data_IF_312568963172
#
_entry.id   IF_312568963172
#
_cell.length_a   1.000
_cell.length_b   1.000
_cell.length_c   1.000
_cell.angle_alpha   90.00
_cell.angle_beta   90.00
_cell.angle_gamma   90.00
#
_symmetry.space_group_name_H-M   'P 1'
#
loop_
_entity.id
_entity.type
_entity.pdbx_description
1 polymer ?
#
# COMPACT_ATOMS: atom_id res chain seq x y z
N UNK A 1 16.82 22.21 -14.28
CA UNK A 1 15.41 21.96 -13.49
C UNK A 1 14.42 21.80 -14.30
N UNK A 2 13.94 20.50 -14.67
CA UNK A 2 12.26 20.42 -15.44
C UNK A 2 11.73 21.17 -14.61
N UNK A 3 11.19 22.00 -15.24
CA UNK A 3 9.70 23.02 -15.22
C UNK A 3 8.43 22.04 -14.96
N UNK A 4 8.40 21.23 -13.52
CA UNK A 4 7.26 20.62 -13.25
C UNK A 4 5.72 21.59 -13.23
N UNK A 5 4.54 21.05 -14.02
CA UNK A 5 3.41 21.42 -13.55
C UNK A 5 2.83 21.00 -12.41
N UNK A 6 2.77 22.08 -11.77
CA UNK A 6 1.25 21.81 -10.42
C UNK A 6 0.55 21.38 -10.60
N UNK A 7 -0.45 20.15 -10.06
CA UNK A 7 -1.53 19.66 -10.47
C UNK A 7 -2.73 20.12 -9.28
N UNK A 8 -2.87 21.72 -10.30
CA UNK A 8 -3.71 22.17 -9.54
C UNK A 8 -5.29 21.43 -8.85
N UNK A 9 -5.62 21.87 -7.76
CA UNK A 9 -6.90 21.14 -7.46
C UNK A 9 -7.26 19.49 -7.84
N UNK A 10 -5.77 18.67 -7.97
CA UNK A 10 -5.83 17.30 -8.02
C UNK A 10 -6.47 16.75 -6.63
N UNK A 11 -7.84 15.40 -7.38
CA UNK A 11 -8.48 14.64 -6.64
C UNK A 11 -7.56 13.44 -6.46
N UNK A 12 -7.01 12.77 -5.09
CA UNK A 12 -6.15 11.15 -5.58
C UNK A 12 -7.10 10.14 -6.02
N UNK A 13 -8.13 9.92 -6.72
CA UNK A 13 -8.99 9.31 -7.58
C UNK A 13 -8.22 9.53 -9.10
N UNK A 14 -7.45 10.42 -9.22
CA UNK A 14 -7.11 10.80 -10.30
C UNK A 14 -5.95 9.87 -10.53
N UNK A 15 -5.28 9.09 -9.80
CA UNK A 15 -4.07 8.14 -9.66
C UNK A 15 -4.32 6.89 -9.17
N UNK A 16 -5.66 7.00 -8.38
CA UNK A 16 -5.87 5.64 -7.62
C UNK A 16 -5.92 4.46 -8.57
N UNK A 17 -6.07 2.99 -7.98
CA UNK A 17 -5.84 2.09 -8.74
C UNK A 17 -7.08 1.71 -8.19
N UNK A 18 -7.91 1.09 -9.28
CA UNK A 18 -9.45 0.42 -9.40
C UNK A 18 -8.95 -0.42 -8.51
N UNK A 19 -8.37 -1.77 -8.68
CA UNK A 19 -7.85 -2.77 -7.53
C UNK A 19 -8.24 -2.35 -6.23
N UNK A 20 -7.41 -1.01 -5.74
CA UNK A 20 -7.09 -0.64 -4.35
C UNK A 20 -8.22 -0.47 -4.09
N UNK A 21 -9.11 0.25 -4.66
CA UNK A 21 -10.53 0.29 -3.95
C UNK A 21 -11.56 -0.21 -3.75
N UNK A 22 -11.34 -1.34 -4.99
CA UNK A 22 -12.37 -2.94 -4.63
C UNK A 22 -11.69 -3.45 -3.34
N UNK A 23 -10.58 -3.51 -3.24
CA UNK A 23 -9.82 -4.21 -2.01
C UNK A 23 -10.32 -3.52 -0.60
N UNK A 24 -10.19 -2.50 -0.50
CA UNK A 24 -10.48 -1.72 0.35
C UNK A 24 -11.88 -1.73 0.74
N UNK A 25 -13.10 -1.81 -0.04
CA UNK A 25 -14.14 -2.09 0.10
C UNK A 25 -14.46 -3.16 0.37
N UNK A 26 -13.80 -4.38 0.10
CA UNK A 26 -13.73 -6.22 0.40
C UNK A 26 -13.36 -6.42 1.65
N UNK A 27 -12.23 -5.48 2.33
CA UNK A 27 -11.50 -5.17 3.34
C UNK A 27 -12.95 -4.93 4.45
N UNK A 28 -13.17 -3.46 4.23
CA UNK A 28 -14.62 -2.88 4.77
C UNK A 28 -15.55 -4.09 4.97
N UNK A 29 -15.96 -4.83 4.33
CA UNK A 29 -17.49 -5.75 4.47
C UNK A 29 -16.78 -7.20 5.56
N UNK A 30 -15.44 -7.24 6.12
CA UNK A 30 -15.55 -7.93 6.31
C UNK A 30 -15.77 -8.19 7.41
N UNK A 31 -16.54 -9.21 8.51
CA UNK A 31 -17.27 -8.94 10.03
C UNK A 31 -16.13 -8.68 10.81
N UNK A 32 -16.62 -7.57 11.63
CA UNK A 32 -15.20 -7.32 12.71
C UNK A 32 -14.49 -6.18 12.45
N UNK A 33 -14.14 -6.29 11.20
CA UNK A 33 -13.54 -5.02 10.37
C UNK A 33 -13.10 -3.97 11.97
N UNK A 34 -14.23 -3.62 11.61
CA UNK A 34 -14.40 -2.44 12.54
C UNK A 34 -14.29 -2.30 13.65
N UNK A 35 -14.57 -3.31 14.48
CA UNK A 35 -13.77 -3.16 15.53
C UNK A 35 -12.77 -3.88 16.17
N UNK A 36 -12.21 -4.31 14.81
CA UNK A 36 -10.46 -4.15 15.01
C UNK A 36 -9.97 -3.28 15.19
N UNK A 37 -10.21 -2.07 14.40
CA UNK A 37 -9.82 -0.67 13.85
C UNK A 37 -9.86 -0.33 14.86
N UNK A 38 -11.34 -0.05 15.72
CA UNK A 38 -11.28 0.72 16.93
C UNK A 38 -10.61 -0.06 18.27
N UNK A 39 -10.11 -1.08 18.29
CA UNK A 39 -9.41 -1.92 19.11
C UNK A 39 -7.60 -1.49 19.23
N UNK A 40 -7.30 -1.53 17.71
CA UNK A 40 -5.82 -1.08 17.69
C UNK A 40 -5.81 0.56 17.93
N UNK A 41 -6.52 1.16 17.25
CA UNK A 41 -6.51 2.77 17.67
C UNK A 41 -6.65 2.99 19.18
N UNK A 42 -7.46 2.69 19.93
CA UNK A 42 -7.81 2.68 21.35
C UNK A 42 -7.00 2.58 21.96
N UNK A 43 -5.92 1.20 21.52
CA UNK A 43 -4.94 1.04 22.54
C UNK A 43 -4.04 1.59 22.42
N UNK A 44 -3.63 2.28 21.21
CA UNK A 44 -2.23 2.41 20.90
C UNK A 44 -2.16 4.26 20.81
N UNK A 45 -3.15 4.39 20.34
CA UNK A 45 -3.80 5.87 19.88
C UNK A 45 -2.54 6.64 18.55
N UNK A 46 -3.20 7.92 18.09
CA UNK A 46 -2.02 8.41 17.66
C UNK A 46 -0.44 8.99 18.81
N UNK A 47 -0.58 9.39 19.46
CA UNK A 47 0.36 9.63 20.46
C UNK A 47 1.37 8.15 20.51
N UNK A 48 0.83 7.32 20.71
CA UNK A 48 1.39 5.92 20.64
C UNK A 48 2.29 5.86 19.45
N UNK A 49 1.50 5.79 18.42
CA UNK A 49 2.12 5.52 17.06
C UNK A 49 3.12 6.47 16.67
N UNK A 50 3.17 8.23 16.94
CA UNK A 50 4.06 9.11 17.15
C UNK A 50 5.05 8.44 17.44
N UNK A 51 5.28 8.36 19.24
CA UNK A 51 5.90 7.85 19.63
C UNK A 51 7.14 6.94 19.67
N UNK A 52 6.56 5.67 18.96
CA UNK A 52 7.12 4.51 18.27
C UNK A 52 8.09 5.20 17.44
N UNK A 53 7.50 5.70 16.33
CA UNK A 53 7.90 5.64 15.10
C UNK A 53 9.70 7.35 15.57
N UNK A 54 8.97 7.80 16.25
CA UNK A 54 9.96 9.18 16.09
C UNK A 54 10.99 9.28 17.23
N UNK A 55 10.90 8.10 17.98
CA UNK A 55 11.52 8.34 19.31
C UNK A 55 13.55 7.95 18.89
N UNK A 56 13.73 7.32 17.73
CA UNK A 56 14.77 7.19 17.27
C UNK A 56 14.53 7.76 15.84
N UNK A 57 14.40 8.93 15.61
CA UNK A 57 14.26 9.80 14.03
C UNK A 57 14.85 11.10 14.30
N UNK A 58 14.93 11.80 13.01
CA UNK A 58 15.16 13.11 13.21
C UNK A 58 13.86 13.39 12.50
N UNK A 59 13.58 14.59 12.94
CA UNK A 59 12.52 15.55 12.01
C UNK A 59 13.54 16.51 10.77
N UNK A 60 12.71 16.32 9.77
CA UNK A 60 13.06 17.16 8.82
C UNK A 60 12.31 18.65 9.15
N UNK A 61 13.29 19.29 8.57
CA UNK A 61 12.70 21.25 8.45
C UNK A 61 13.80 22.08 7.87
N UNK A 62 13.72 23.30 7.89
CA UNK A 62 14.39 24.32 7.20
C UNK A 62 15.58 24.75 7.95
N UNK A 63 15.81 24.48 9.38
CA UNK A 63 16.92 23.74 9.78
C UNK A 63 17.68 22.02 10.49
N UNK A 64 16.89 21.66 10.00
CA UNK A 64 17.81 20.58 10.22
C UNK A 64 17.40 19.85 8.63
N UNK A 65 18.22 18.88 7.80
CA UNK A 65 17.94 18.42 6.96
C UNK A 65 17.26 19.21 5.27
N UNK A 66 17.73 20.50 5.40
CA UNK A 66 17.27 21.65 4.71
C UNK A 66 16.81 21.57 3.08
N UNK A 67 18.30 20.61 2.68
CA UNK A 67 17.61 20.29 1.18
C UNK A 67 16.95 19.02 1.25
N UNK A 68 16.46 18.59 1.99
CA UNK A 68 15.22 17.32 2.06
C UNK A 68 13.78 17.89 2.40
N UNK A 69 14.21 18.77 3.18
CA UNK A 69 13.26 19.87 3.80
C UNK A 69 12.30 20.92 2.37
N UNK A 70 13.42 21.34 1.85
CA UNK A 70 13.20 21.71 0.40
C UNK A 70 12.79 21.21 -0.98
N UNK A 71 12.77 19.46 -1.37
CA UNK A 71 12.39 18.98 -1.76
C UNK A 71 11.38 18.23 -1.35
N UNK A 72 11.00 18.44 -0.09
CA UNK A 72 9.57 17.71 0.01
C UNK A 72 8.69 18.89 -0.21
N UNK A 73 9.23 20.30 0.26
CA UNK A 73 8.32 21.31 -0.36
C UNK A 73 7.99 21.22 -1.58
N UNK A 74 8.61 21.13 -2.67
CA UNK A 74 8.56 20.85 -4.01
C UNK A 74 7.29 19.92 -4.33
N UNK A 75 7.60 18.64 -3.44
CA UNK A 75 6.34 17.55 -4.16
C UNK A 75 5.65 18.18 -3.40
N UNK A 76 4.85 18.48 -2.15
CA UNK A 76 3.47 18.90 -1.34
C UNK A 76 3.18 20.13 -2.69
N UNK A 77 3.63 20.59 -3.52
CA UNK A 77 3.66 22.21 -4.71
C UNK A 77 2.70 21.27 -5.41
N UNK A 78 3.76 20.46 -6.13
CA UNK A 78 3.13 19.39 -7.52
C UNK A 78 2.14 18.97 -7.32
N UNK A 79 2.13 17.82 -5.98
CA UNK A 79 0.37 17.27 -6.09
C UNK A 79 -0.82 18.81 -5.52
N UNK A 80 -0.06 19.53 -5.29
CA UNK A 80 -1.09 20.26 -4.83
C UNK A 80 -2.06 20.28 -2.95
N UNK A 81 -0.61 19.98 -2.57
CA UNK A 81 -1.34 19.14 -1.20
C UNK A 81 -2.17 20.46 -0.20
N UNK A 82 -3.15 20.64 0.12
CA UNK A 82 -4.27 21.56 0.60
C UNK A 82 -3.94 21.47 2.63
N UNK A 83 -3.87 19.71 2.75
CA UNK A 83 -4.08 20.04 4.35
C UNK A 83 -2.99 20.49 5.52
N UNK A 84 -3.09 20.08 6.44
CA UNK A 84 -1.52 20.20 7.28
C UNK A 84 -0.60 19.52 7.01
N UNK A 85 0.50 20.19 6.55
CA UNK A 85 1.96 19.99 6.20
C UNK A 85 2.35 18.42 6.96
N UNK A 86 2.29 17.23 6.34
CA UNK A 86 2.14 16.00 7.25
C UNK A 86 4.03 16.67 7.81
N UNK A 87 4.36 16.12 8.70
CA UNK A 87 5.85 16.08 9.39
C UNK A 87 6.46 14.81 8.40
N UNK A 88 7.60 14.91 8.58
CA UNK A 88 8.59 14.13 7.58
C UNK A 88 9.82 13.82 8.57
N UNK A 89 10.17 12.63 8.87
CA UNK A 89 11.29 11.70 9.63
C UNK A 89 12.28 11.09 8.92
N UNK A 90 13.50 11.02 9.06
CA UNK A 90 14.41 10.49 8.97
C UNK A 90 14.96 9.30 9.90
N UNK A 91 14.96 7.86 9.53
CA UNK A 91 15.18 7.09 11.01
C UNK A 91 16.39 6.26 10.48
N UNK A 92 17.25 6.11 11.14
CA UNK A 92 18.69 5.31 11.56
C UNK A 92 18.58 4.04 11.39
N UNK A 93 17.81 3.83 9.97
CA UNK A 93 17.51 2.21 9.11
C UNK A 93 17.82 1.88 8.41
N UNK A 94 18.61 1.02 8.00
CA UNK A 94 19.97 0.42 6.53
C UNK A 94 18.90 -0.21 5.72
N UNK A 95 17.50 -0.48 6.11
CA UNK A 95 16.56 -1.15 5.12
C UNK A 95 16.18 -0.33 4.13
N UNK A 96 16.14 -0.44 2.76
CA UNK A 96 15.07 0.49 1.59
C UNK A 96 13.87 1.01 1.88
N UNK A 97 13.53 1.49 2.34
CA UNK A 97 12.02 1.45 2.92
C UNK A 97 11.77 3.46 3.19
N UNK A 98 10.21 3.50 2.84
CA UNK A 98 9.54 4.28 3.47
C UNK A 98 8.37 4.39 4.13
N UNK A 99 7.48 5.34 4.56
CA UNK A 99 6.55 4.83 5.14
C UNK A 99 5.56 5.86 5.61
N UNK A 100 4.29 5.94 5.50
CA UNK A 100 3.49 6.94 6.03
C UNK A 100 2.35 6.12 6.97
N UNK A 101 2.04 6.71 8.07
CA UNK A 101 1.71 6.33 9.37
C UNK A 101 1.08 7.43 9.88
N UNK A 102 -0.30 6.95 10.84
CA UNK A 102 -0.50 7.44 11.62
C UNK A 102 -2.11 7.68 11.28
N UNK A 103 -3.04 8.24 12.14
CA UNK A 103 -4.45 7.93 11.89
C UNK A 103 -5.40 9.64 11.79
N UNK A 104 -4.92 10.15 12.59
CA UNK A 104 -5.62 11.37 12.00
C UNK A 104 -4.67 12.99 11.87
N UNK A 105 -3.37 12.88 12.02
CA UNK A 105 -2.22 13.62 11.67
C UNK A 105 -1.20 12.50 10.88
N UNK A 106 -1.49 11.57 9.78
CA UNK A 106 -0.06 10.63 9.50
C UNK A 106 1.34 11.86 9.05
N UNK A 107 2.27 10.94 9.62
CA UNK A 107 3.46 11.80 8.97
C UNK A 107 4.09 10.69 8.00
N UNK A 108 5.19 10.95 7.45
CA UNK A 108 6.23 9.83 6.49
C UNK A 108 7.38 9.76 7.30
N UNK A 109 8.09 8.50 7.36
CA UNK A 109 9.30 8.12 7.71
C UNK A 109 10.03 7.63 6.48
N UNK A 110 11.31 8.36 6.49
CA UNK A 110 11.92 7.33 5.63
C UNK A 110 13.27 7.19 6.40
N UNK A 111 13.73 5.61 5.89
CA UNK A 111 14.64 4.87 6.50
C UNK A 111 15.98 5.55 5.46
N UNK A 112 17.24 5.43 6.53
CA UNK A 112 18.33 5.91 6.14
C UNK A 112 18.96 5.32 4.95
N UNK A 113 18.43 4.22 5.08
CA UNK A 113 18.92 2.80 3.54
C UNK A 113 18.73 3.77 2.50
N UNK A 114 17.44 3.47 2.23
CA UNK A 114 16.35 4.76 1.29
C UNK A 114 17.57 5.73 0.36
N UNK A 115 17.53 6.50 1.95
CA UNK A 115 18.66 8.12 1.49
C UNK A 115 19.64 7.86 0.96
N UNK A 116 20.08 6.60 1.35
CA UNK A 116 21.52 6.78 0.83
C UNK A 116 21.37 5.77 -0.42
N UNK A 117 20.93 5.10 -0.87
CA UNK A 117 20.25 4.71 -2.19
C UNK A 117 20.25 5.49 -3.13
N UNK A 118 19.05 6.20 -2.98
CA UNK A 118 18.71 7.09 -3.85
C UNK A 118 19.23 8.76 -4.06
N UNK A 119 19.58 9.15 -5.54
CA UNK A 119 19.58 10.27 -5.29
C UNK A 119 18.50 11.48 -5.47
N UNK A 120 18.86 12.51 -5.74
CA UNK A 120 17.70 13.70 -5.41
C UNK A 120 16.39 13.82 -6.14
N UNK A 121 16.37 13.21 -7.41
CA UNK A 121 15.15 12.87 -7.91
C UNK A 121 14.50 11.72 -7.63
N UNK A 122 15.22 10.60 -7.66
CA UNK A 122 14.47 9.38 -7.11
C UNK A 122 13.72 9.60 -5.45
N UNK A 123 14.61 10.23 -4.98
CA UNK A 123 13.45 10.70 -3.53
C UNK A 123 12.76 11.21 -3.53
N UNK A 124 12.32 12.10 -4.94
CA UNK A 124 11.28 13.05 -5.08
C UNK A 124 10.08 11.94 -5.54
N UNK A 125 10.83 11.04 -6.08
CA UNK A 125 9.69 9.54 -6.60
C UNK A 125 9.08 9.27 -5.42
N UNK A 126 9.54 8.84 -4.06
CA UNK A 126 9.86 8.10 -3.04
C UNK A 126 8.96 8.95 -2.06
N UNK A 127 9.19 10.14 -1.94
CA UNK A 127 8.15 11.36 -0.86
C UNK A 127 6.44 11.48 -2.01
N UNK A 128 6.56 11.68 -3.55
CA UNK A 128 5.74 12.28 -3.71
C UNK A 128 4.88 10.25 -3.89
N UNK A 129 5.46 9.44 -3.37
CA UNK A 129 4.93 7.75 -3.06
C UNK A 129 4.05 8.06 -2.08
N UNK A 130 5.14 8.45 -0.86
CA UNK A 130 4.48 8.33 0.64
C UNK A 130 3.23 9.30 0.78
N UNK A 131 3.50 10.83 -0.20
CA UNK A 131 2.30 11.74 -0.08
C UNK A 131 1.23 10.94 -0.95
N UNK A 132 1.08 10.13 -2.11
CA UNK A 132 0.23 9.54 -2.35
C UNK A 132 -0.95 8.43 -1.14
N UNK A 133 0.27 7.66 -0.82
CA UNK A 133 -0.73 7.24 0.49
C UNK A 133 -2.05 8.00 1.49
N UNK A 134 -0.77 9.47 2.17
CA UNK A 134 -1.54 10.33 2.36
C UNK A 134 -2.50 10.67 2.00
N UNK A 135 -3.00 11.26 0.84
CA UNK A 135 -3.50 11.69 0.22
C UNK A 135 -5.07 10.81 -0.27
N UNK A 136 -4.55 9.54 -0.49
CA UNK A 136 -5.64 8.75 -1.02
C UNK A 136 -6.63 7.90 0.68
N UNK A 137 -5.72 8.23 1.60
CA UNK A 137 -6.29 8.08 3.11
C UNK A 137 -5.56 6.36 3.18
N UNK A 138 -4.56 5.86 2.67
CA UNK A 138 -4.06 5.15 2.93
C UNK A 138 -3.61 4.31 4.59
N UNK A 139 -3.03 5.60 5.23
CA UNK A 139 -1.99 5.74 6.42
C UNK A 139 -2.65 5.27 7.70
N UNK A 140 -3.88 5.16 8.00
CA UNK A 140 -4.37 4.57 8.82
C UNK A 140 -4.10 2.50 8.58
N UNK A 141 -5.39 2.56 7.81
CA UNK A 141 -4.77 0.83 7.30
C UNK A 141 -3.89 0.39 7.26
N UNK A 142 -2.56 1.27 6.86
CA UNK A 142 -1.01 0.22 6.62
C UNK A 142 -0.87 0.90 8.36
N UNK A 143 -1.02 2.03 8.82
CA UNK A 143 -0.53 1.77 10.55
C UNK A 143 -1.18 0.52 10.59
N UNK A 144 -2.45 0.00 11.18
CA UNK A 144 -3.40 -0.98 11.73
C UNK A 144 -2.31 -2.36 11.07
N UNK A 145 -2.22 -2.40 9.88
CA UNK A 145 -1.66 -3.81 9.18
C UNK A 145 -0.42 -3.77 10.25
N UNK A 146 0.39 -2.96 10.03
CA UNK A 146 1.84 -2.65 10.58
C UNK A 146 1.58 -2.87 12.04
N UNK A 147 0.86 -2.72 12.84
CA UNK A 147 0.71 -2.69 14.64
C UNK A 147 0.20 -4.20 14.51
N UNK A 148 -0.83 -4.90 13.92
CA UNK A 148 -0.85 -6.16 13.71
C UNK A 148 0.28 -7.39 13.00
N UNK A 149 0.72 -7.00 12.17
CA UNK A 149 2.11 -7.57 11.96
C UNK A 149 3.58 -7.77 13.26
N UNK A 150 3.54 -7.01 13.75
CA UNK A 150 4.61 -6.55 14.75
C UNK A 150 4.24 -7.03 16.14
N UNK A 151 2.90 -6.91 16.39
CA UNK A 151 2.32 -6.87 18.12
C UNK A 151 2.31 -8.34 18.18
N UNK A 152 1.99 -8.85 17.21
CA UNK A 152 0.92 -10.41 17.02
C UNK A 152 -0.09 -10.20 17.45
N UNK A 153 -0.94 -11.60 16.78
CA UNK A 153 -2.57 -11.82 17.44
C UNK A 153 -2.92 -11.74 19.25
N UNK A 154 -1.71 -12.34 19.56
CA UNK A 154 -2.16 -12.60 21.45
C UNK A 154 -1.91 -11.00 22.27
N UNK A 155 -1.22 -10.15 21.53
CA UNK A 155 -0.89 -8.99 22.17
C UNK A 155 -2.17 -8.28 22.35
N UNK A 156 -3.29 -8.35 21.46
CA UNK A 156 -4.62 -7.19 21.35
C UNK A 156 -5.26 -8.07 22.84
N UNK A 157 -6.02 -7.84 23.25
CA UNK A 157 -6.80 -8.63 24.50
C UNK A 157 -7.95 -8.85 23.51
N UNK A 158 -8.65 -9.90 23.20
CA UNK A 158 -9.99 -10.31 22.54
C UNK A 158 -9.92 -10.03 21.15
N UNK A 159 -9.07 -9.78 20.65
CA UNK A 159 -9.26 -10.23 18.90
C UNK A 159 -8.43 -11.52 18.23
N UNK A 160 -7.87 -12.50 19.30
CA UNK A 160 -8.03 -13.86 19.23
C UNK A 160 -7.59 -14.08 17.66
N UNK A 161 -8.56 -15.26 17.11
CA UNK A 161 -8.49 -15.88 16.02
C UNK A 161 -9.23 -14.74 14.74
N UNK A 162 -10.11 -13.36 15.10
CA UNK A 162 -10.87 -12.51 14.37
C UNK A 162 -9.63 -11.95 13.56
N UNK A 163 -8.48 -11.73 13.69
CA UNK A 163 -7.10 -10.85 13.65
C UNK A 163 -6.78 -11.26 12.44
N UNK A 164 -6.83 -12.48 12.52
CA UNK A 164 -5.36 -13.29 11.24
C UNK A 164 -6.32 -12.92 9.84
N UNK A 165 -8.00 -13.62 10.05
CA UNK A 165 -8.37 -12.92 8.55
C UNK A 165 -8.34 -11.56 8.12
N UNK A 166 -8.33 -10.68 9.25
CA UNK A 166 -8.64 -9.39 8.68
C UNK A 166 -7.03 -8.33 8.38
N UNK A 167 -6.06 -8.88 8.96
CA UNK A 167 -4.30 -8.91 8.87
C UNK A 167 -4.09 -9.72 7.33
N UNK A 168 -4.44 -10.80 6.75
CA UNK A 168 -4.34 -10.87 5.73
C UNK A 168 -5.05 -10.10 4.38
N UNK A 169 -6.37 -9.72 5.02
CA UNK A 169 -7.01 -9.04 3.86
C UNK A 169 -6.47 -7.79 3.89
N UNK A 170 -6.01 -7.01 4.87
CA UNK A 170 -5.12 -5.65 5.38
C UNK A 170 -3.31 -5.73 4.00
N UNK A 171 -2.84 -6.79 4.27
CA UNK A 171 -1.84 -7.15 3.75
C UNK A 171 -2.36 -7.28 1.66
N UNK A 172 -3.41 -7.92 1.79
CA UNK A 172 -3.80 -8.11 0.06
C UNK A 172 -3.82 -6.54 0.17
N UNK A 173 -4.84 -5.89 0.26
CA UNK A 173 -5.43 -4.57 0.01
C UNK A 173 -4.00 -3.46 0.37
N UNK A 174 -3.31 -3.68 0.77
CA UNK A 174 -1.92 -2.80 1.74
C UNK A 174 -1.04 -3.05 0.08
N UNK A 175 -1.23 -4.03 -0.67
CA UNK A 175 -0.32 -4.34 -2.40
C UNK A 175 -1.05 -3.69 -3.01
N UNK A 176 -2.23 -3.40 -3.10
CA UNK A 176 -3.06 -2.66 -4.25
C UNK A 176 -2.91 -1.20 -3.96
N UNK A 177 -3.00 -0.85 -2.77
CA UNK A 177 -2.41 0.86 -2.30
C UNK A 177 -1.28 1.08 -2.57
N UNK A 178 -0.69 0.05 -3.08
CA UNK A 178 1.20 0.41 -3.37
C UNK A 178 1.00 0.65 -5.06
N UNK A 179 0.32 0.03 -5.77
CA UNK A 179 0.01 0.90 -7.22
C UNK A 179 -0.68 2.30 -7.83
N UNK A 180 -1.58 2.50 -6.29
CA UNK A 180 -1.84 3.68 -6.37
C UNK A 180 -0.94 5.08 -5.91
N UNK A 181 0.09 4.43 -4.86
CA UNK A 181 1.51 5.39 -4.50
C UNK A 181 2.27 5.60 -5.13
N UNK A 182 2.22 4.40 -6.43
CA UNK A 182 3.38 4.03 -7.67
C UNK A 182 2.81 5.48 -8.19
N UNK A 183 1.63 5.73 -8.95
CA UNK A 183 1.20 7.22 -9.51
C UNK A 183 1.43 8.20 -9.25
N UNK A 184 1.17 8.11 -7.68
CA UNK A 184 1.35 9.47 -7.13
C UNK A 184 2.44 9.92 -7.39
N UNK A 185 3.75 8.79 -6.65
CA UNK A 185 5.04 9.20 -7.18
C UNK A 185 5.86 9.33 -8.28
N UNK A 186 5.41 9.19 -9.58
CA UNK A 186 5.48 9.43 -11.22
C UNK A 186 4.79 10.33 -11.18
N UNK A 187 3.68 10.78 -10.87
CA UNK A 187 2.77 12.33 -10.65
C UNK A 187 3.73 13.38 -10.08
N UNK A 188 4.50 13.12 -9.46
CA UNK A 188 5.66 14.31 -8.32
C UNK A 188 6.59 14.07 -9.17
N UNK A 189 7.48 13.17 -9.65
CA UNK A 189 8.84 13.69 -10.17
C UNK A 189 8.46 13.93 -11.92
N UNK A 190 7.08 13.71 -11.74
CA UNK A 190 7.05 13.78 -13.82
C UNK A 190 7.83 13.30 -14.73
N UNK A 191 8.84 12.28 -14.37
CA UNK A 191 10.03 11.73 -14.93
C UNK A 191 9.57 10.24 -14.81
N UNK A 192 9.63 9.19 -15.78
CA UNK A 192 9.15 7.98 -16.27
C UNK A 192 10.62 7.47 -15.78
N UNK A 193 11.79 7.89 -16.35
CA UNK A 193 13.10 7.16 -15.97
C UNK A 193 13.18 7.17 -15.05
N UNK A 194 13.09 8.00 -14.57
CA UNK A 194 13.65 8.33 -12.79
C UNK A 194 12.96 7.38 -11.97
N UNK A 195 11.48 7.22 -12.05
CA UNK A 195 10.71 6.55 -11.53
C UNK A 195 11.10 5.30 -11.65
N UNK A 196 11.41 4.71 -12.55
CA UNK A 196 11.88 3.03 -13.90
C UNK A 196 12.80 3.09 -12.54
N UNK A 197 13.81 3.80 -13.29
CA UNK A 197 15.40 3.95 -12.35
C UNK A 197 15.40 3.63 -10.46
N UNK A 198 14.19 4.36 -10.19
CA UNK A 198 14.17 3.54 -8.54
C UNK A 198 14.09 2.67 -8.45
N UNK A 199 12.85 1.89 -9.09
CA UNK A 199 12.83 0.13 -8.59
C UNK A 199 13.66 -0.90 -9.52
N UNK A 200 14.23 -0.38 -10.78
CA UNK A 200 15.48 -1.09 -10.50
C UNK A 200 16.35 -1.31 -9.48
N UNK A 201 16.71 -0.02 -9.15
CA UNK A 201 17.39 0.39 -7.77
C UNK A 201 17.14 -0.28 -6.71
N UNK A 202 15.87 -0.60 -6.36
CA UNK A 202 14.72 -1.13 -4.86
C UNK A 202 15.22 -2.71 -5.22
N UNK A 203 14.98 -3.40 -6.88
CA UNK A 203 15.14 -5.05 -6.83
C UNK A 203 16.81 -5.56 -7.08
N UNK A 204 17.55 -4.72 -7.31
CA UNK A 204 18.98 -5.29 -6.95
C UNK A 204 20.24 -3.99 -7.16
N UNK A 205 19.52 -2.82 -7.52
CA UNK A 205 20.48 -1.81 -7.87
C UNK A 205 21.23 -1.18 -6.66
N UNK A 206 22.65 -0.89 -7.22
CA UNK A 206 23.39 0.12 -5.90
C UNK A 206 23.47 1.81 -6.58
N UNK A 207 23.97 2.86 -5.95
CA UNK A 207 24.24 4.11 -5.92
C UNK A 207 25.27 4.01 -6.85
N UNK A 208 25.54 4.97 -7.57
CA UNK A 208 26.13 4.82 -8.88
C UNK A 208 26.60 3.68 -10.00
N UNK A 209 25.38 2.54 -9.75
CA UNK A 209 25.43 1.96 -10.54
C UNK A 209 25.35 1.76 -12.05
N UNK A 210 26.41 1.65 -12.76
CA UNK A 210 26.83 1.63 -13.82
C UNK A 210 26.34 0.37 -14.78
N UNK A 211 26.12 -0.60 -14.24
CA UNK A 211 26.47 -1.93 -14.92
C UNK A 211 24.99 -2.42 -14.64
N UNK A 212 23.94 -2.13 -14.42
CA UNK A 212 22.53 -2.33 -14.14
C UNK A 212 21.91 -1.62 -15.50
N UNK A 213 21.26 -2.71 -16.40
CA UNK A 213 20.02 -2.12 -17.23
C UNK A 213 18.65 -1.80 -17.57
N UNK A 214 18.37 -0.44 -17.05
CA UNK A 214 16.94 -0.61 -17.20
C UNK A 214 16.06 -0.79 -18.42
N UNK A 215 16.27 -1.05 -19.59
CA UNK A 215 15.87 -2.07 -20.40
C UNK A 215 15.54 -3.18 -20.22
N UNK A 216 16.86 -3.93 -19.96
CA UNK A 216 16.59 -5.24 -19.02
C UNK A 216 16.26 -5.46 -17.72
N UNK A 217 15.87 -4.70 -17.19
CA UNK A 217 15.03 -4.68 -16.02
C UNK A 217 13.64 -4.76 -16.35
N UNK A 218 13.11 -3.84 -17.22
CA UNK A 218 11.84 -3.58 -18.13
C UNK A 218 11.26 -4.69 -18.61
N UNK A 219 12.08 -4.99 -19.47
CA UNK A 219 11.84 -6.83 -20.06
C UNK A 219 11.84 -7.97 -19.02
N UNK A 220 12.64 -8.15 -18.26
CA UNK A 220 12.31 -8.95 -16.76
C UNK A 220 10.84 -8.66 -16.11
N UNK A 221 10.88 -7.24 -16.19
CA UNK A 221 9.27 -7.53 -15.66
C UNK A 221 7.85 -7.96 -16.48
N UNK A 222 8.39 -7.51 -17.81
CA UNK A 222 7.37 -8.19 -18.53
C UNK A 222 6.89 -9.66 -18.11
N UNK A 223 8.25 -10.46 -18.23
CA UNK A 223 8.34 -11.63 -18.58
C UNK A 223 7.87 -12.50 -17.76
N UNK A 224 8.64 -11.58 -16.03
CA UNK A 224 7.67 -11.96 -14.86
C UNK A 224 6.34 -11.82 -14.66
N UNK A 225 5.21 -11.02 -15.21
CA UNK A 225 3.80 -11.17 -15.62
C UNK A 225 3.79 -11.91 -16.31
N UNK A 226 3.93 -12.13 -17.60
CA UNK A 226 3.66 -12.64 -18.58
C UNK A 226 3.52 -14.25 -18.96
N UNK A 227 5.04 -15.16 -17.63
CA UNK A 227 5.69 -15.84 -17.37
C UNK A 227 4.54 -16.99 -16.06
N UNK A 228 3.96 -17.60 -16.35
CA UNK A 228 3.28 -18.51 -15.71
C UNK A 228 2.74 -19.60 -15.98
N UNK A 229 3.48 -20.97 -15.48
CA UNK A 229 2.56 -21.97 -15.47
C UNK A 229 1.94 -22.04 -13.98
N UNK A 230 0.73 -22.97 -14.11
CA UNK A 230 -0.46 -23.14 -12.67
C UNK A 230 0.36 -23.08 -11.23
N UNK A 231 2.02 -24.03 -11.25
CA UNK A 231 2.33 -23.65 -9.92
C UNK A 231 3.66 -22.72 -9.93
N UNK A 232 3.55 -21.69 -11.31
CA UNK A 232 4.44 -20.44 -10.71
C UNK A 232 3.11 -19.16 -10.21
N UNK A 233 2.00 -19.55 -10.88
CA UNK A 233 0.98 -18.42 -9.54
C UNK A 233 1.20 -19.03 -8.20
N UNK A 234 0.82 -20.11 -7.85
CA UNK A 234 1.04 -20.72 -6.28
C UNK A 234 2.26 -20.48 -5.72
N UNK A 235 3.60 -20.30 -6.03
CA UNK A 235 5.05 -19.61 -6.08
C UNK A 235 4.62 -18.25 -5.44
N UNK A 236 4.07 -17.90 -6.51
CA UNK A 236 4.10 -15.74 -6.69
C UNK A 236 3.11 -15.89 -5.18
N UNK A 237 2.09 -16.88 -5.39
CA UNK A 237 0.94 -16.10 -3.80
C UNK A 237 1.67 -16.21 -2.93
N UNK A 238 2.23 -17.23 -2.48
CA UNK A 238 3.23 -18.01 -1.44
C UNK A 238 3.84 -16.83 -0.83
N UNK A 239 4.79 -16.96 -2.09
CA UNK A 239 6.16 -15.29 -2.01
C UNK A 239 5.55 -13.83 -1.22
N UNK A 240 3.94 -13.91 -1.76
CA UNK A 240 3.61 -12.37 -1.16
C UNK A 240 3.00 -12.81 0.27
N UNK A 241 2.27 -13.17 0.33
CA UNK A 241 1.43 -13.69 1.67
C UNK A 241 1.62 -13.00 2.86
N UNK A 242 2.99 -12.91 2.68
CA UNK A 242 3.71 -12.20 4.10
C UNK A 242 4.70 -10.79 3.79
N UNK A 243 4.06 -10.24 2.67
CA UNK A 243 4.95 -8.99 1.95
C UNK A 243 3.73 -8.09 2.29
N UNK A 244 4.46 -6.99 3.01
CA UNK A 244 3.48 -5.39 2.41
C UNK A 244 3.29 -4.92 1.46
N UNK A 245 4.27 -5.50 0.80
CA UNK A 245 4.52 -4.88 -0.44
C UNK A 245 4.76 -5.85 -1.74
N UNK A 246 4.58 -5.46 -2.77
CA UNK A 246 4.63 -6.12 -4.19
C UNK A 246 5.75 -5.94 -4.84
N UNK A 247 6.23 -6.88 -5.40
CA UNK A 247 7.74 -7.36 -5.82
C UNK A 247 8.01 -5.95 -7.45
N UNK A 248 8.99 -5.45 -6.70
CA UNK A 248 9.64 -3.97 -7.68
C UNK A 248 9.52 -4.30 -9.08
N UNK A 249 9.65 -5.60 -9.73
CA UNK A 249 9.36 -5.97 -11.12
C UNK A 249 7.55 -5.71 -11.26
N UNK A 250 7.18 -6.14 -10.18
CA UNK A 250 5.36 -6.23 -10.97
C UNK A 250 5.00 -4.93 -10.83
N UNK A 251 5.78 -3.95 -9.96
CA UNK A 251 5.28 -2.54 -9.58
C UNK A 251 5.53 -1.45 -11.10
N UNK A 252 7.14 -1.83 -11.35
CA UNK A 252 7.26 -1.39 -12.84
C UNK A 252 6.83 -1.70 -14.06
N UNK A 253 6.71 -2.87 -14.02
CA UNK A 253 5.29 -3.35 -15.53
C UNK A 253 3.73 -2.49 -15.13
N UNK A 254 3.49 -2.44 -13.98
CA UNK A 254 2.02 -1.71 -13.78
C UNK A 254 1.90 -0.57 -14.15
N UNK A 255 3.08 0.43 -13.64
CA UNK A 255 3.46 1.80 -13.58
C UNK A 255 3.51 2.12 -15.35
N UNK A 256 4.19 1.32 -16.12
CA UNK A 256 4.98 1.37 -17.07
C UNK A 256 3.16 1.15 -18.16
N UNK A 257 2.70 0.20 -17.98
CA UNK A 257 0.87 0.55 -18.45
C UNK A 257 0.12 1.32 -17.99
N UNK A 258 0.10 1.70 -16.76
CA UNK A 258 -1.15 2.91 -16.88
C UNK A 258 -0.13 3.87 -17.57
N UNK A 259 1.38 4.46 -17.70
CA UNK A 259 1.56 5.26 -18.52
C UNK A 259 1.69 5.18 -20.00
N UNK A 260 1.99 3.83 -20.31
CA UNK A 260 1.18 3.53 -21.95
C UNK A 260 -0.18 3.62 -22.39
N UNK A 261 -0.78 3.75 -21.31
CA UNK A 261 -2.80 3.84 -21.35
C UNK A 261 -3.04 5.65 -22.06
N UNK A 262 -2.51 6.17 -21.77
CA UNK A 262 -2.11 7.56 -21.63
C UNK A 262 -3.10 8.13 -20.77
N UNK A 263 -2.91 7.54 -19.51
CA UNK A 263 -3.83 8.49 -18.55
C UNK A 263 -2.84 9.19 -17.68
N UNK A 264 -1.22 8.80 -17.22
CA UNK A 264 -0.54 9.66 -17.13
C UNK A 264 -0.23 11.46 -18.13
N UNK A 265 -0.35 11.07 -19.14
CA UNK A 265 -0.14 12.46 -19.74
C UNK A 265 -1.42 13.18 -20.21
N UNK A 266 -2.99 12.53 -20.03
CA UNK A 266 -3.95 13.15 -19.74
C UNK A 266 -3.88 14.18 -18.66
N UNK A 267 -3.55 13.54 -17.43
CA UNK A 267 -3.09 14.29 -15.78
C UNK A 267 -2.12 15.69 -16.18
N UNK A 268 -0.70 15.46 -16.94
CA UNK A 268 -0.02 16.18 -17.29
C UNK A 268 -0.42 17.31 -18.16
N UNK A 269 -1.77 16.85 -18.88
CA UNK A 269 -2.54 18.00 -19.94
C UNK A 269 -3.56 18.66 -19.06
N UNK A 270 -3.56 18.46 -17.90
CA UNK A 270 -4.95 19.14 -17.15
C UNK A 270 -6.33 18.14 -16.92
N UNK A 271 -6.16 17.04 -17.55
CA UNK A 271 -7.65 16.52 -17.81
C UNK A 271 -7.49 15.37 -16.77
N UNK A 272 -8.15 15.59 -15.68
CA UNK A 272 -8.26 15.00 -14.13
C UNK A 272 -9.04 15.22 -13.49
N UNK A 273 -9.79 14.22 -12.87
CA UNK A 273 -10.82 14.55 -11.64
C UNK A 273 -10.30 15.54 -10.44
N UNK A 274 -11.03 16.40 -9.82
CA UNK A 274 -10.51 17.83 -9.15
C UNK A 274 -11.54 17.13 -7.73
N UNK A 275 -10.66 18.01 -6.86
CA UNK A 275 -11.39 17.90 -5.35
C UNK A 275 -12.46 18.16 -5.34
N UNK A 276 -13.77 17.73 -4.88
CA UNK A 276 -14.88 17.53 -4.66
C UNK A 276 -15.93 17.51 -5.98
N UNK A 277 -15.13 16.82 -7.07
CA UNK A 277 -15.73 16.02 -8.14
C UNK A 277 -16.35 14.75 -7.70
N UNK A 278 -16.00 14.40 -6.79
CA UNK A 278 -15.66 13.05 -6.32
C UNK A 278 -17.26 12.53 -6.49
N UNK A 279 -17.62 12.13 -6.94
CA UNK A 279 -19.15 11.56 -7.75
C UNK A 279 -19.52 10.28 -8.23
N UNK A 280 -18.27 9.94 -8.99
CA UNK A 280 -18.44 8.54 -9.50
C UNK A 280 -18.86 7.24 -8.44
N UNK A 281 -19.71 6.88 -9.26
CA UNK A 281 -20.51 5.84 -8.50
C UNK A 281 -19.44 4.77 -8.39
N UNK A 282 -19.05 3.85 -6.65
CA UNK A 282 -18.82 2.87 -6.66
C UNK A 282 -18.89 1.29 -7.88
N UNK A 283 -19.99 1.47 -8.17
CA UNK A 283 -20.17 0.11 -9.13
C UNK A 283 -19.09 -0.06 -10.67
N UNK A 284 -18.75 1.63 -10.73
CA UNK A 284 -17.86 1.42 -11.90
C UNK A 284 -16.81 1.52 -11.78
N UNK A 285 -16.12 1.57 -10.52
CA UNK A 285 -14.58 0.98 -9.95
C UNK A 285 -14.47 -0.28 -10.14
N UNK A 286 -15.66 -0.69 -9.55
CA UNK A 286 -15.45 -2.16 -9.42
C UNK A 286 -15.88 -3.37 -11.04
N UNK A 287 -16.50 -2.15 -11.59
CA UNK A 287 -16.36 -2.52 -13.07
C UNK A 287 -15.02 -2.31 -14.27
N UNK A 288 -14.23 -0.88 -13.67
CA UNK A 288 -12.99 -1.28 -14.27
C UNK A 288 -12.00 -1.70 -13.71
N UNK A 289 -12.35 -2.13 -12.14
CA UNK A 289 -11.25 -3.36 -12.13
C UNK A 289 -11.57 -4.60 -12.25
N UNK A 290 -12.52 -5.15 -12.46
CA UNK A 290 -13.41 -6.37 -13.34
C UNK A 290 -12.55 -6.43 -14.49
N UNK A 291 -12.67 -5.55 -15.37
CA UNK A 291 -12.35 -5.25 -17.15
C UNK A 291 -10.40 -5.48 -16.71
N UNK A 292 -9.88 -4.67 -16.19
CA UNK A 292 -8.28 -4.42 -16.32
C UNK A 292 -8.02 -5.78 -15.64
N UNK A 293 -8.53 -6.94 -14.50
CA UNK A 293 -7.85 -7.94 -14.35
C UNK A 293 -8.56 -9.33 -15.03
N UNK A 294 -9.52 -8.75 -15.89
CA UNK A 294 -10.43 -9.89 -16.35
C UNK A 294 -9.92 -10.14 -17.55
N UNK A 295 -8.89 -9.64 -18.29
CA UNK A 295 -7.58 -10.18 -19.18
C UNK A 295 -6.16 -10.70 -18.44
N UNK A 296 -6.06 -10.64 -17.75
CA UNK A 296 -4.85 -10.84 -16.83
C UNK A 296 -5.17 -11.81 -15.73
N UNK A 297 -6.26 -11.77 -14.76
CA UNK A 297 -6.51 -12.93 -13.84
C UNK A 297 -8.01 -13.38 -13.60
N UNK A 298 -8.65 -13.88 -14.45
CA UNK A 298 -9.47 -15.16 -13.86
C UNK A 298 -8.63 -16.11 -13.10
N UNK A 299 -7.43 -16.24 -13.11
CA UNK A 299 -6.91 -17.18 -12.12
C UNK A 299 -6.43 -16.24 -10.77
N UNK A 300 -5.99 -15.25 -11.02
CA UNK A 300 -5.56 -14.19 -9.42
C UNK A 300 -6.72 -13.95 -8.82
N UNK A 301 -7.95 -13.25 -9.52
CA UNK A 301 -9.18 -12.98 -9.13
C UNK A 301 -9.62 -14.38 -8.17
N UNK A 302 -9.76 -15.20 -9.03
CA UNK A 302 -10.06 -16.50 -7.99
C UNK A 302 -9.08 -16.52 -6.90
N UNK A 303 -7.98 -16.54 -6.54
CA UNK A 303 -6.87 -16.67 -5.58
C UNK A 303 -7.45 -15.72 -4.36
N UNK A 304 -7.76 -14.22 -4.94
CA UNK A 304 -7.62 -13.27 -4.16
C UNK A 304 -9.67 -13.59 -3.45
N UNK A 305 -10.61 -13.70 -3.99
CA UNK A 305 -11.57 -14.13 -4.19
C UNK A 305 -11.58 -15.50 -2.83
N UNK A 306 -11.16 -16.25 -3.30
CA UNK A 306 -10.62 -17.73 -2.43
C UNK A 306 -9.79 -17.27 -1.05
N UNK A 307 -8.87 -16.42 -1.03
CA UNK A 307 -8.40 -16.38 0.24
C UNK A 307 -9.09 -15.25 0.97
N UNK A 308 -10.38 -14.66 0.28
CA UNK A 308 -11.48 -14.03 1.37
C UNK A 308 -12.71 -15.07 1.72
N UNK A 309 -12.89 -16.08 0.69
CA UNK A 309 -13.57 -16.55 1.15
C UNK A 309 -13.24 -17.87 2.09
N UNK A 310 -12.09 -18.22 1.93
CA UNK A 310 -11.00 -19.31 3.26
C UNK A 310 -11.33 -18.03 4.51
N UNK A 311 -11.17 -17.31 4.33
CA UNK A 311 -10.80 -15.85 5.59
C UNK A 311 -12.41 -16.19 5.97
N UNK A 312 -13.47 -15.50 5.18
CA UNK A 312 -14.57 -15.86 5.63
C UNK A 312 -15.66 -17.23 6.26
N UNK A 313 -14.71 -18.29 5.70
CA UNK A 313 -15.00 -19.70 6.29
C UNK A 313 -14.55 -20.04 7.48
N UNK A 314 -13.43 -19.75 7.60
CA UNK A 314 -12.13 -19.92 8.52
C UNK A 314 -13.26 -18.92 9.77
N UNK A 315 -13.43 -17.89 9.75
CA UNK A 315 -14.40 -16.78 10.56
C UNK A 315 -15.81 -17.55 10.98
N UNK A 316 -16.15 -18.08 10.01
CA UNK A 316 -17.66 -18.88 10.26
C UNK A 316 -17.79 -19.90 10.69
N UNK A 317 -16.63 -20.71 10.51
CA UNK A 317 -16.36 -21.73 11.43
C UNK A 317 -15.71 -21.76 13.30
N UNK A 318 -15.07 -20.58 13.29
CA UNK A 318 -14.65 -20.24 14.42
C UNK A 318 -16.39 -19.43 15.42
N UNK A 319 -16.90 -19.21 14.62
CA UNK A 319 -18.03 -18.64 15.65
C UNK A 319 -19.65 -19.14 15.51
N UNK A 320 -18.99 -20.20 14.62
CA UNK A 320 -20.32 -21.21 14.73
C UNK A 320 -20.21 -21.86 15.98
N UNK A 321 -21.01 -21.63 17.12
CA UNK A 321 -20.94 -21.91 18.17
C UNK A 321 -21.52 -23.60 18.04
N UNK A 322 -20.53 -24.86 18.55
CA UNK A 322 -21.37 -26.34 19.44
C UNK A 322 -22.47 -25.99 19.60
N UNK A 323 -23.58 -25.62 18.68
CA UNK A 323 -24.99 -26.05 19.21
C UNK A 323 -25.63 -27.11 19.88
N UNK A 324 -25.47 -26.60 21.56
CA UNK A 324 -26.57 -27.91 21.97
C UNK A 324 -26.72 -29.26 21.65
N UNK A 325 -25.79 -29.94 22.40
CA UNK A 325 -25.81 -31.41 22.31
C UNK A 325 -26.51 -31.98 23.44
N UNK A 326 -27.43 -31.81 24.61
CA UNK A 326 -28.02 -32.25 25.34
C UNK A 326 -28.40 -33.30 24.91
N UNK A 327 -28.44 -34.69 25.36
CA UNK A 327 -29.06 -35.97 25.04
C UNK A 327 -28.59 -36.48 26.33
N UNK A 328 -29.51 -36.68 27.47
CA UNK A 328 -29.63 -37.50 28.31
C UNK A 328 -29.50 -39.03 27.89
N UNK A 329 -28.93 -39.73 29.00
CA UNK A 329 -28.87 -41.17 29.28
C UNK A 329 -28.50 -41.98 30.59
N UNK A 330 -28.93 -41.97 31.37
CA UNK A 330 -28.64 -42.79 32.15
C UNK A 330 -28.98 -43.81 31.85
N UNK A 331 -27.59 -44.34 32.68
CA UNK A 331 -27.47 -45.88 32.83
C UNK A 331 -26.84 -46.50 33.69
N UNK A 332 -27.31 -46.72 34.88
CA UNK A 332 -26.53 -47.24 36.13
C UNK A 332 -25.80 -48.91 36.03
N UNK A 333 -24.84 -49.29 36.73
CA UNK A 333 -23.61 -50.44 36.42
C UNK A 333 -24.98 -51.20 37.66
N UNK A 334 -24.86 -51.95 37.05
CA UNK A 334 -25.19 -53.60 38.56
C UNK A 334 -24.08 -54.19 38.98
N UNK A 335 -24.31 -54.12 40.30
CA UNK A 335 -23.95 -55.27 41.16
C UNK A 335 -22.69 -55.55 41.33
#
# INVERSE_FOLDING_TARGET
>A
MADRKVLTDISSTAWEHPADKAALQTLRAIPGFDEVVRKVMGLIGERGVRLFFTADSVRVGPRQRPKLDALYSEVLETLDYKGERPELFVSQTPFVNAMAVGFERPFIVLNSGALGLLDREERRVLIGHELGHIMSGHATYTTIALILLNAGFTAIPGLGLIALPIQLALLEWSRKAELSADRAGLLASQDPTVTMGMYLKFAGGMPGDDESSLEEFLVQAEEYEVGGHAIDGVLKVLNLLFRSHPFNTARAAELQRWQKSGAYERILAGDYPRRGDDTRPLGDDVADAADYYGAQTRQAAASVGDVLNRARDAFNTAFRSPGNGGGAGGGAPPA
#
